data_IF_410055584337
#
_entry.id   IF_410055584337
#
_cell.length_a   1.000
_cell.length_b   1.000
_cell.length_c   1.000
_cell.angle_alpha   90.00
_cell.angle_beta   90.00
_cell.angle_gamma   90.00
#
_symmetry.space_group_name_H-M   'P 1'
#
loop_
_entity.id
_entity.type
_entity.pdbx_description
1 polymer ?
#
# COMPACT_ATOMS: atom_id res chain seq x y z
N UNK A 1 1.14 -6.60 24.57
CA UNK A 1 -0.01 -5.70 24.48
C UNK A 1 0.25 -4.93 23.58
N UNK A 2 0.07 -4.55 22.55
CA UNK A 2 0.57 -3.84 21.44
C UNK A 2 -0.48 -3.29 21.16
N UNK A 3 -0.52 -1.74 21.01
CA UNK A 3 -1.55 -0.41 21.32
C UNK A 3 -1.42 -0.13 19.50
N UNK A 4 -2.43 -0.03 19.06
CA UNK A 4 -2.68 0.70 17.45
C UNK A 4 -2.91 2.26 17.53
N UNK A 5 -1.93 3.18 16.69
CA UNK A 5 -2.83 4.38 16.55
C UNK A 5 -3.98 4.30 15.76
N UNK A 6 -4.85 4.78 16.44
CA UNK A 6 -6.32 5.50 15.83
C UNK A 6 -5.98 6.91 14.77
N UNK A 7 -6.53 7.01 13.59
CA UNK A 7 -6.29 8.62 12.70
C UNK A 7 -6.96 9.54 13.89
N UNK A 8 -6.55 10.39 13.70
CA UNK A 8 -6.48 11.60 13.92
C UNK A 8 -5.57 12.72 13.03
N UNK A 9 -6.40 14.03 12.12
CA UNK A 9 -6.60 14.35 11.66
C UNK A 9 -5.22 15.44 11.22
N UNK A 10 -4.25 15.58 12.46
CA UNK A 10 -2.98 16.49 12.72
C UNK A 10 -1.82 15.64 12.92
N UNK A 11 -1.30 14.49 11.75
CA UNK A 11 -0.02 14.02 12.36
C UNK A 11 0.74 14.54 13.30
N UNK A 12 1.30 13.05 13.95
CA UNK A 12 2.28 13.45 15.22
C UNK A 12 3.40 14.28 14.32
N UNK A 13 4.06 15.08 15.56
CA UNK A 13 5.27 15.42 14.66
C UNK A 13 6.40 14.18 14.92
N UNK A 14 7.53 14.61 14.61
CA UNK A 14 8.44 13.75 14.22
C UNK A 14 8.85 13.18 15.35
N UNK A 15 8.67 13.96 16.65
CA UNK A 15 9.62 13.49 18.22
C UNK A 15 8.54 12.86 18.60
N UNK A 16 7.16 13.30 18.50
CA UNK A 16 6.06 12.71 19.17
C UNK A 16 5.81 11.15 18.55
N UNK A 17 6.27 10.70 17.02
CA UNK A 17 6.07 9.53 16.24
C UNK A 17 7.29 8.92 16.86
N UNK A 18 8.47 9.17 17.48
CA UNK A 18 9.31 8.51 17.64
C UNK A 18 9.04 7.99 19.17
N UNK A 19 8.50 8.46 20.27
CA UNK A 19 8.11 8.35 21.43
C UNK A 19 7.08 7.32 21.32
N UNK A 20 5.94 7.49 20.23
CA UNK A 20 4.86 6.38 20.14
C UNK A 20 5.32 5.31 19.64
N UNK A 21 6.29 5.27 19.38
CA UNK A 21 7.16 4.20 18.19
C UNK A 21 8.38 3.10 19.81
N UNK A 22 8.68 3.78 20.24
CA UNK A 22 9.28 3.81 21.48
C UNK A 22 8.37 2.74 22.63
N UNK A 23 7.01 3.36 22.53
CA UNK A 23 6.39 3.04 23.76
C UNK A 23 5.37 1.62 22.92
N UNK A 24 5.99 1.31 22.06
CA UNK A 24 5.13 0.37 21.08
C UNK A 24 3.92 0.31 20.17
N UNK A 25 3.51 1.40 19.95
CA UNK A 25 2.59 1.53 19.04
C UNK A 25 2.71 1.54 17.47
N UNK A 26 2.06 0.76 16.86
CA UNK A 26 1.89 0.46 15.44
C UNK A 26 1.04 0.64 14.58
N UNK A 27 1.22 1.03 13.45
CA UNK A 27 0.04 1.81 12.50
C UNK A 27 -0.85 0.33 12.83
N UNK A 28 -2.63 1.01 12.43
CA UNK A 28 -3.27 -0.33 12.37
C UNK A 28 -3.00 -1.07 10.70
N UNK A 29 -3.98 -1.82 10.53
CA UNK A 29 -3.66 -3.03 9.27
C UNK A 29 -4.51 -1.73 8.45
N UNK A 30 -4.17 -1.86 7.42
CA UNK A 30 -4.76 -1.32 6.23
C UNK A 30 -5.93 -1.61 5.76
N UNK A 31 -6.90 -0.17 5.73
CA UNK A 31 -8.35 -0.92 6.09
C UNK A 31 -8.30 -1.07 4.03
N UNK A 32 -7.76 -1.88 3.53
CA UNK A 32 -8.20 -2.07 1.94
C UNK A 32 -9.52 -2.56 1.45
N UNK A 33 -9.85 -2.59 0.10
CA UNK A 33 -11.24 -3.15 -0.14
C UNK A 33 -10.80 -4.75 -0.42
N UNK A 34 -10.81 -5.22 0.50
CA UNK A 34 -10.89 -6.69 0.14
C UNK A 34 -12.04 -7.05 -1.09
N UNK A 35 -11.92 -6.90 -2.03
CA UNK A 35 -12.91 -7.95 -3.17
C UNK A 35 -12.56 -9.34 -2.86
N UNK A 36 -13.42 -9.98 -2.23
CA UNK A 36 -13.62 -11.42 -2.16
C UNK A 36 -12.36 -11.87 -1.90
N UNK A 37 -11.93 -12.32 -0.70
CA UNK A 37 -11.19 -13.64 -0.21
C UNK A 37 -9.68 -13.06 0.18
N UNK A 38 -9.27 -11.98 0.16
CA UNK A 38 -8.16 -11.41 0.51
C UNK A 38 -7.63 -11.07 2.13
N UNK A 39 -8.66 -11.23 3.14
CA UNK A 39 -8.20 -11.05 4.48
C UNK A 39 -6.70 -11.69 4.85
N UNK A 40 -6.79 -12.89 4.55
CA UNK A 40 -6.18 -13.96 5.35
C UNK A 40 -4.56 -13.49 4.81
N UNK A 41 -4.94 -12.57 3.04
CA UNK A 41 -3.64 -12.36 2.55
C UNK A 41 -2.55 -11.09 3.23
N UNK A 42 -3.90 -10.46 3.70
CA UNK A 42 -3.29 -8.99 4.31
C UNK A 42 -3.11 -8.89 6.04
N UNK A 43 -3.71 -10.57 6.56
CA UNK A 43 -3.46 -10.27 7.84
C UNK A 43 -1.92 -10.97 8.09
N UNK A 44 -1.22 -12.03 6.37
CA UNK A 44 -0.04 -12.22 6.66
C UNK A 44 1.31 -11.55 6.47
N UNK A 45 0.48 -10.70 5.14
CA UNK A 45 1.32 -9.76 5.37
C UNK A 45 1.96 -8.66 6.68
N UNK A 46 0.63 -8.25 6.92
CA UNK A 46 0.85 -7.30 7.86
C UNK A 46 1.53 -8.05 9.28
N UNK A 47 1.63 -9.29 9.38
CA UNK A 47 2.49 -10.16 10.56
C UNK A 47 3.69 -9.77 10.40
N UNK A 48 4.26 -10.40 8.69
CA UNK A 48 5.58 -10.09 8.81
C UNK A 48 6.16 -8.29 8.86
N UNK A 49 4.94 -7.43 8.70
CA UNK A 49 5.64 -6.11 8.67
C UNK A 49 5.71 -5.84 10.51
N UNK A 50 4.88 -6.52 10.98
CA UNK A 50 4.79 -6.72 13.04
C UNK A 50 6.31 -7.33 13.16
N UNK A 51 6.99 -8.76 12.49
CA UNK A 51 8.28 -8.83 12.93
C UNK A 51 9.28 -7.79 12.40
N UNK A 52 9.32 -7.13 11.38
CA UNK A 52 10.13 -5.83 10.69
C UNK A 52 10.18 -4.64 11.62
N UNK A 53 9.05 -4.65 12.46
CA UNK A 53 8.76 -3.56 13.45
C UNK A 53 9.26 -4.32 14.77
N UNK A 54 9.83 -5.13 15.18
CA UNK A 54 10.51 -5.40 16.72
C UNK A 54 11.35 -4.31 17.27
N UNK A 55 11.00 -3.71 17.99
CA UNK A 55 11.81 -3.19 18.87
C UNK A 55 13.31 -3.05 18.96
N UNK A 56 13.61 -4.35 19.20
CA UNK A 56 15.30 -5.14 19.31
C UNK A 56 15.59 -5.35 17.84
N UNK A 57 16.43 -4.67 17.15
CA UNK A 57 16.81 -4.95 15.96
C UNK A 57 17.60 -6.42 15.67
N UNK A 58 18.16 -6.73 16.67
CA UNK A 58 18.70 -8.42 16.60
C UNK A 58 17.41 -9.59 15.94
N UNK A 59 16.09 -9.25 16.99
CA UNK A 59 14.84 -9.98 16.38
C UNK A 59 14.53 -9.71 15.32
N UNK A 60 14.49 -9.17 14.45
CA UNK A 60 13.80 -8.95 13.24
C UNK A 60 14.83 -9.76 12.06
N UNK A 61 13.63 -10.05 11.46
CA UNK A 61 14.27 -11.25 10.23
C UNK A 61 15.28 -10.63 9.35
N UNK A 62 16.07 -11.33 9.09
CA UNK A 62 17.00 -11.11 7.85
C UNK A 62 16.21 -10.83 7.06
N UNK A 63 16.92 -9.94 5.38
CA UNK A 63 16.38 -9.88 3.75
C UNK A 63 16.29 -11.32 3.50
N UNK A 64 16.94 -12.54 3.74
CA UNK A 64 16.82 -13.38 3.12
C UNK A 64 15.78 -14.55 3.42
N UNK A 65 15.17 -13.96 5.58
CA UNK A 65 14.63 -14.78 5.16
C UNK A 65 12.58 -14.07 4.26
N UNK A 66 13.14 -12.74 4.63
CA UNK A 66 11.92 -12.17 4.23
C UNK A 66 11.51 -12.22 2.49
N UNK A 67 12.82 -13.02 1.93
CA UNK A 67 12.36 -13.30 0.23
C UNK A 67 11.68 -14.23 0.75
N UNK A 68 12.08 -15.78 1.47
CA UNK A 68 11.55 -16.70 1.68
C UNK A 68 9.49 -16.60 2.15
N UNK A 69 9.50 -15.47 2.46
CA UNK A 69 8.57 -15.64 3.60
C UNK A 69 7.45 -14.75 2.12
N UNK A 70 7.91 -13.87 1.15
CA UNK A 70 7.25 -13.22 0.22
C UNK A 70 7.48 -14.21 -0.75
N UNK A 71 8.25 -15.31 -1.36
CA UNK A 71 8.50 -16.50 -2.19
C UNK A 71 7.09 -17.53 -1.95
N UNK A 72 6.70 -17.79 -0.68
CA UNK A 72 6.03 -17.93 -0.20
C UNK A 72 4.46 -17.76 0.05
N UNK A 73 4.28 -16.41 -0.45
CA UNK A 73 3.09 -15.83 -0.47
C UNK A 73 2.47 -15.95 -1.62
N UNK A 74 1.87 -16.70 -1.53
CA UNK A 74 1.18 -17.22 -3.05
C UNK A 74 -0.10 -16.02 -3.82
N UNK A 75 0.99 -15.63 -4.93
CA UNK A 75 0.16 -14.66 -5.46
C UNK A 75 -1.15 -14.74 -6.15
N UNK A 76 -2.01 -14.62 -5.14
CA UNK A 76 -3.45 -14.49 -6.11
C UNK A 76 -3.44 -12.78 -6.19
N UNK A 77 -2.73 -12.28 -7.01
CA UNK A 77 -2.38 -11.10 -7.61
C UNK A 77 -3.89 -11.69 -9.20
N UNK A 78 -4.77 -11.53 -8.72
CA UNK A 78 -5.64 -11.80 -9.87
C UNK A 78 -5.55 -10.42 -10.81
N UNK A 79 -5.06 -10.62 -12.13
CA UNK A 79 -5.19 -9.68 -13.11
C UNK A 79 -5.30 -8.19 -13.12
N UNK A 80 -6.75 -7.86 -12.42
CA UNK A 80 -7.32 -7.00 -12.25
C UNK A 80 -6.54 -5.57 -11.96
N UNK A 81 -5.36 -5.55 -11.16
CA UNK A 81 -4.28 -5.03 -10.93
C UNK A 81 -3.24 -4.00 -12.05
N UNK A 82 -3.22 -4.74 -13.34
CA UNK A 82 -2.43 -4.41 -14.69
C UNK A 82 -3.23 -3.60 -15.23
N UNK A 83 -3.87 -2.27 -14.40
CA UNK A 83 -4.21 -0.89 -15.21
C UNK A 83 -3.27 -0.35 -15.84
N UNK A 84 -2.61 -0.59 -17.09
CA UNK A 84 -1.67 0.04 -17.59
C UNK A 84 -1.81 2.04 -17.41
N UNK A 85 -0.72 2.37 -16.86
CA UNK A 85 -0.60 3.75 -16.91
C UNK A 85 -1.94 4.89 -18.04
N UNK A 86 -1.70 4.29 -18.91
CA UNK A 86 -2.86 4.87 -20.52
C UNK A 86 -4.10 4.63 -19.96
N UNK A 87 -4.75 3.28 -19.51
CA UNK A 87 -5.73 3.37 -18.60
C UNK A 87 -6.37 4.10 -17.91
N UNK A 88 -5.35 4.78 -16.86
CA UNK A 88 -5.78 5.43 -15.50
C UNK A 88 -6.00 6.79 -16.23
N UNK A 89 -5.11 7.42 -17.26
CA UNK A 89 -5.43 8.33 -18.24
C UNK A 89 -6.63 8.74 -18.88
N UNK A 90 -7.25 7.68 -19.44
CA UNK A 90 -8.39 7.49 -19.95
C UNK A 90 -9.86 7.61 -19.19
N UNK A 91 -9.74 7.25 -18.23
CA UNK A 91 -10.60 7.52 -16.86
C UNK A 91 -11.00 8.53 -16.94
N UNK A 92 -9.94 9.73 -16.59
CA UNK A 92 -9.89 11.13 -16.06
C UNK A 92 -10.49 11.55 -17.14
N UNK A 93 -10.54 11.57 -18.45
CA UNK A 93 -11.27 12.41 -19.46
C UNK A 93 -10.43 13.45 -19.59
N UNK A 94 -8.93 13.63 -19.24
CA UNK A 94 -8.36 15.12 -19.91
C UNK A 94 -8.10 15.40 -21.34
N UNK A 95 -8.16 14.54 -22.21
CA UNK A 95 -7.48 14.25 -23.17
C UNK A 95 -8.81 14.73 -24.30
N UNK A 96 -9.91 14.15 -23.78
CA UNK A 96 -11.19 14.38 -25.30
C UNK A 96 -11.07 16.21 -25.85
N UNK A 97 -10.46 16.96 -25.33
CA UNK A 97 -10.32 18.35 -25.29
C UNK A 97 -9.58 18.98 -26.58
N UNK A 98 -8.66 18.23 -26.93
CA UNK A 98 -7.75 18.71 -27.90
C UNK A 98 -7.76 17.97 -29.64
N UNK A 99 -8.89 17.91 -29.83
CA UNK A 99 -9.32 17.73 -31.41
C UNK A 99 -10.39 18.60 -31.65
N UNK A 100 -9.99 19.87 -31.82
CA UNK A 100 -10.40 21.21 -32.32
C UNK A 100 -9.68 21.89 -33.57
N UNK A 101 -10.24 21.62 -34.59
CA UNK A 101 -9.62 22.59 -35.26
C UNK A 101 -7.98 22.47 -36.79
N UNK A 102 -8.19 21.41 -37.15
CA UNK A 102 -7.21 22.03 -38.83
C UNK A 102 -8.44 21.58 -39.59
N UNK A 103 -8.40 22.49 -40.29
CA UNK A 103 -9.00 22.79 -41.63
C UNK A 103 -9.76 22.00 -42.80
N UNK A 104 -11.31 22.68 -43.12
CA UNK A 104 -11.64 22.75 -43.99
C UNK A 104 -10.41 22.91 -45.14
N UNK A 105 -10.66 22.07 -46.43
CA UNK A 105 -10.68 22.60 -48.04
C UNK A 105 -10.73 21.23 -49.03
N UNK A 106 -11.72 21.53 -49.90
CA UNK A 106 -11.37 21.61 -51.21
C UNK A 106 -12.51 19.61 -51.32
N UNK A 107 -13.22 19.33 -52.42
CA UNK A 107 -13.63 20.16 -52.56
C UNK A 107 -14.70 20.60 -53.68
#
# INVERSE_FOLDING_TARGET
MTLIISSCADGPSSEELAEKLKAGLRLKIPSYPANDGNEKSLNALYSIMLHCWQLDPCSRPAFDVLHEDFANFDIAIEEKYYHSPREVLDRSGFFTRMRRKKRAKKR
#
